data_IF_820681877739
#
_entry.id   IF_820681877739
#
_cell.length_a   1.000
_cell.length_b   1.000
_cell.length_c   1.000
_cell.angle_alpha   90.00
_cell.angle_beta   90.00
_cell.angle_gamma   90.00
#
_symmetry.space_group_name_H-M   'P 1'
#
loop_
_entity.id
_entity.type
_entity.pdbx_description
1 polymer ?
#
# COMPACT_ATOMS: atom_id res chain seq x y z
N UNK A 1 -4.80 0.44 -19.38
CA UNK A 1 -4.87 1.05 -17.56
C UNK A 1 -4.97 2.23 -17.90
N UNK A 2 -4.06 3.33 -18.02
CA UNK A 2 -4.04 4.35 -18.18
C UNK A 2 -5.52 5.37 -18.64
N UNK A 3 -5.43 4.59 -20.30
CA UNK A 3 -6.80 4.94 -21.12
C UNK A 3 -7.92 4.53 -19.87
N UNK A 4 -8.22 3.70 -19.73
CA UNK A 4 -9.31 3.28 -18.89
C UNK A 4 -9.57 4.05 -17.56
N UNK A 5 -8.70 4.67 -16.83
CA UNK A 5 -8.39 5.68 -16.02
C UNK A 5 -8.83 6.84 -16.39
N UNK A 6 -8.20 7.18 -17.59
CA UNK A 6 -8.46 9.19 -18.55
C UNK A 6 -9.94 8.99 -18.75
N UNK A 7 -10.56 7.51 -19.50
CA UNK A 7 -12.03 7.43 -19.50
C UNK A 7 -13.04 8.17 -18.22
N UNK A 8 -12.53 7.56 -17.27
CA UNK A 8 -13.19 7.22 -15.69
C UNK A 8 -13.54 8.31 -15.03
N UNK A 9 -12.37 9.29 -15.25
CA UNK A 9 -12.13 10.09 -14.46
C UNK A 9 -12.34 11.78 -15.63
N UNK A 10 -13.06 11.44 -16.69
CA UNK A 10 -12.70 12.59 -17.81
C UNK A 10 -13.52 14.00 -17.38
N UNK A 11 -12.75 15.17 -17.53
CA UNK A 11 -13.64 16.09 -17.35
C UNK A 11 -13.57 16.52 -15.83
N UNK A 12 -12.91 15.81 -15.27
CA UNK A 12 -12.53 15.64 -13.38
C UNK A 12 -10.95 16.74 -13.49
N UNK A 13 -10.23 17.42 -12.54
CA UNK A 13 -9.12 18.35 -11.98
C UNK A 13 -8.81 17.09 -11.27
N UNK A 14 -7.27 17.15 -11.47
CA UNK A 14 -6.15 16.83 -10.96
C UNK A 14 -6.49 16.34 -9.04
N UNK A 15 -7.19 17.44 -8.78
CA UNK A 15 -7.63 17.69 -7.53
C UNK A 15 -8.56 16.60 -6.94
N UNK A 16 -10.08 16.80 -7.86
CA UNK A 16 -10.71 15.92 -7.43
C UNK A 16 -10.90 14.44 -7.83
N UNK A 17 -9.83 14.19 -8.87
CA UNK A 17 -9.44 12.85 -9.15
C UNK A 17 -8.55 12.01 -7.92
N UNK A 18 -7.96 12.87 -6.78
CA UNK A 18 -6.89 12.43 -5.93
C UNK A 18 -7.79 12.69 -4.70
N UNK A 19 -8.92 13.41 -4.57
CA UNK A 19 -9.62 13.35 -3.46
C UNK A 19 -11.07 11.91 -3.72
N UNK A 20 -11.22 12.12 -5.11
CA UNK A 20 -12.00 10.22 -5.46
C UNK A 20 -11.15 9.15 -5.14
N UNK A 21 -9.93 9.74 -5.08
CA UNK A 21 -9.44 8.23 -4.95
C UNK A 21 -8.69 7.94 -4.13
N UNK A 22 -8.77 8.83 -2.81
CA UNK A 22 -8.46 8.72 -1.39
C UNK A 22 -9.30 8.36 -0.55
N UNK A 23 -10.95 8.87 -1.03
CA UNK A 23 -11.95 8.58 -0.32
C UNK A 23 -11.74 6.94 -0.64
N UNK A 24 -11.99 6.27 -1.54
CA UNK A 24 -11.70 5.35 -2.04
C UNK A 24 -10.23 3.98 -1.50
N UNK A 25 -9.19 4.63 -1.35
CA UNK A 25 -8.32 3.79 -0.87
C UNK A 25 -8.49 3.66 0.71
N UNK A 26 -9.07 4.72 1.47
CA UNK A 26 -8.95 5.03 2.73
C UNK A 26 -10.10 4.98 3.28
N UNK A 27 -11.39 4.24 2.98
CA UNK A 27 -12.35 3.83 3.22
C UNK A 27 -12.64 2.23 3.58
N UNK A 28 -12.85 2.51 5.55
CA UNK A 28 -12.71 1.86 6.37
C UNK A 28 -13.73 0.73 6.00
N UNK A 29 -14.81 0.68 4.97
CA UNK A 29 -15.60 -0.55 5.00
C UNK A 29 -15.31 -1.29 3.79
N UNK A 30 -13.70 -0.70 2.88
CA UNK A 30 -13.33 -1.70 1.93
C UNK A 30 -12.59 -2.71 2.00
N UNK A 31 -12.91 -3.65 1.44
CA UNK A 31 -11.69 -4.76 1.08
C UNK A 31 -10.48 -4.50 0.58
N UNK A 32 -9.87 -3.24 0.76
CA UNK A 32 -8.57 -2.69 0.03
C UNK A 32 -7.34 -3.38 0.63
N UNK A 33 -6.25 -2.74 -0.12
CA UNK A 33 -4.65 -3.50 0.47
C UNK A 33 -4.67 -2.20 1.96
N UNK A 34 -4.80 -2.76 3.11
CA UNK A 34 -4.17 -2.08 3.92
C UNK A 34 -2.78 -1.47 3.92
N UNK A 35 -2.13 -1.50 2.88
CA UNK A 35 -0.91 -0.50 3.15
C UNK A 35 -0.89 0.78 2.92
N UNK A 36 -2.39 1.46 1.78
CA UNK A 36 -2.66 2.59 2.37
C UNK A 36 -2.55 3.00 3.76
N UNK A 37 -2.81 2.67 4.91
CA UNK A 37 -2.71 3.18 6.46
C UNK A 37 -1.82 3.25 6.75
N UNK A 38 -0.29 3.05 6.12
CA UNK A 38 0.77 3.09 7.04
C UNK A 38 1.34 4.68 6.07
N UNK A 39 0.56 5.12 5.60
CA UNK A 39 0.85 6.50 4.66
C UNK A 39 -0.17 7.30 5.01
N UNK A 40 0.28 8.78 5.54
CA UNK A 40 -0.44 9.95 5.16
C UNK A 40 -1.26 9.98 3.67
N UNK A 41 -2.14 10.40 3.61
CA UNK A 41 -3.12 11.35 2.88
C UNK A 41 -2.33 11.54 1.64
N UNK A 42 -2.27 11.05 0.16
CA UNK A 42 -1.42 11.61 -0.31
C UNK A 42 -1.61 12.90 -1.00
N UNK A 43 -0.89 13.85 -1.76
CA UNK A 43 -0.12 14.81 -2.30
C UNK A 43 -0.16 14.58 -3.86
N UNK A 44 -0.82 15.66 -4.54
CA UNK A 44 -0.30 15.72 -6.35
C UNK A 44 1.00 16.19 -6.05
N UNK A 45 2.21 16.08 -6.38
CA UNK A 45 3.35 16.52 -6.74
C UNK A 45 3.87 16.16 -8.30
N UNK A 46 4.77 17.44 -9.11
CA UNK A 46 4.98 16.94 -10.60
C UNK A 46 6.56 16.65 -10.02
N UNK A 47 6.62 15.10 -10.92
CA UNK A 47 7.79 14.83 -10.82
C UNK A 47 8.47 13.99 -12.21
N UNK A 48 9.70 14.99 -12.66
CA UNK A 48 10.35 14.44 -14.13
C UNK A 48 8.87 15.65 -15.15
N UNK A 49 8.25 15.67 -14.90
CA UNK A 49 7.08 16.66 -15.78
C UNK A 49 5.66 15.97 -15.78
N UNK A 50 5.84 14.90 -15.16
CA UNK A 50 4.74 14.06 -14.68
C UNK A 50 3.72 14.06 -13.32
N UNK A 51 2.51 14.49 -12.99
CA UNK A 51 1.79 14.41 -12.46
C UNK A 51 1.95 12.68 -11.79
N UNK A 52 2.40 13.30 -10.12
CA UNK A 52 2.22 11.80 -9.69
C UNK A 52 1.81 12.03 -7.82
N UNK A 53 1.21 11.19 -7.52
CA UNK A 53 0.76 11.44 -5.76
C UNK A 53 2.09 10.55 -4.94
N UNK A 54 1.98 11.71 -4.12
CA UNK A 54 3.11 11.26 -3.00
C UNK A 54 3.13 10.85 -1.96
N UNK A 55 3.07 9.74 -1.36
CA UNK A 55 2.67 9.21 0.05
C UNK A 55 4.08 9.37 0.91
N UNK A 56 3.36 9.82 1.99
CA UNK A 56 4.20 10.21 3.35
C UNK A 56 4.44 8.81 4.31
N UNK A 57 5.49 8.00 4.69
CA UNK A 57 5.16 6.95 5.81
C UNK A 57 5.11 7.98 7.13
N UNK A 58 3.92 7.83 7.84
CA UNK A 58 3.66 7.90 8.88
C UNK A 58 4.99 7.70 10.39
N UNK A 59 5.70 6.81 9.77
CA UNK A 59 6.24 6.41 10.68
C UNK A 59 7.83 6.65 10.58
N UNK A 60 8.11 7.10 9.11
CA UNK A 60 9.41 7.52 9.28
C UNK A 60 9.00 8.75 7.93
N UNK A 61 8.34 10.30 8.36
CA UNK A 61 8.45 10.89 7.51
C UNK A 61 9.58 11.71 6.54
N UNK A 62 10.70 11.29 6.77
CA UNK A 62 11.38 11.48 5.62
C UNK A 62 11.58 10.51 4.58
N UNK A 63 10.76 9.53 4.53
CA UNK A 63 10.58 8.44 3.61
C UNK A 63 9.08 8.89 2.96
N UNK A 64 9.05 8.87 1.77
CA UNK A 64 8.11 9.48 0.65
C UNK A 64 8.32 7.97 -0.81
N UNK A 65 6.61 7.36 -0.88
CA UNK A 65 6.64 6.94 -1.83
C UNK A 65 5.96 7.65 -3.45
N UNK A 66 5.89 7.19 -4.35
CA UNK A 66 5.87 7.60 -5.57
C UNK A 66 4.78 7.29 -6.47
N UNK A 67 3.53 7.36 -6.33
CA UNK A 67 2.51 6.27 -7.37
C UNK A 67 1.51 7.17 -8.58
N UNK A 68 1.41 6.87 -9.65
CA UNK A 68 1.14 7.09 -11.15
C UNK A 68 -0.40 7.24 -10.70
N UNK A 69 -1.26 8.37 -11.28
CA UNK A 69 -2.85 8.19 -10.58
C UNK A 69 -3.51 6.92 -11.21
N UNK A 70 -3.05 6.68 -12.23
CA UNK A 70 -3.58 5.29 -12.88
C UNK A 70 -2.94 3.39 -12.58
N UNK A 71 -2.09 3.76 -11.43
CA UNK A 71 -1.36 2.68 -11.11
C UNK A 71 -2.30 2.15 -10.05
N UNK A 72 -2.58 0.57 -9.73
CA UNK A 72 -3.48 0.30 -9.24
C UNK A 72 -2.53 -0.89 -8.27
N UNK A 73 -1.46 -1.33 -8.44
CA UNK A 73 -0.71 -2.45 -7.31
C UNK A 73 -0.17 -1.45 -6.19
N UNK A 74 0.02 -1.93 -5.24
CA UNK A 74 0.34 -1.01 -4.03
C UNK A 74 2.14 -2.07 -3.83
N UNK A 75 2.71 -2.86 -4.59
CA UNK A 75 3.78 -3.27 -4.96
C UNK A 75 4.94 -2.40 -4.09
N UNK A 76 5.16 -1.38 -4.77
CA UNK A 76 5.98 -0.04 -3.94
C UNK A 76 5.92 0.08 -2.61
N UNK A 77 4.33 0.34 -1.99
CA UNK A 77 4.47 0.44 -0.27
C UNK A 77 4.70 -0.79 0.11
N UNK A 78 4.39 -2.06 -0.05
CA UNK A 78 4.26 -3.43 0.50
C UNK A 78 6.05 -3.47 0.57
N UNK A 79 6.91 -3.18 -0.43
CA UNK A 79 8.08 -3.01 -0.19
C UNK A 79 8.75 -2.06 0.91
N UNK A 80 8.14 -0.99 0.98
CA UNK A 80 8.27 -0.27 2.01
C UNK A 80 8.50 -0.54 3.47
N UNK A 81 6.70 -1.09 3.53
CA UNK A 81 6.52 -1.39 4.66
C UNK A 81 6.91 -2.65 5.31
N UNK A 82 7.97 -3.79 4.75
CA UNK A 82 8.56 -4.61 4.49
C UNK A 82 9.81 -4.27 5.55
N UNK A 83 10.27 -3.34 5.22
CA UNK A 83 11.62 -2.48 5.56
C UNK A 83 11.53 -1.62 6.53
N UNK A 84 10.21 -0.95 6.73
CA UNK A 84 10.17 0.41 7.58
C UNK A 84 9.32 0.00 9.41
N UNK A 85 8.46 -1.46 8.64
CA UNK A 85 7.32 -2.15 9.85
C UNK A 85 7.44 -3.53 9.92
N UNK A 86 8.82 -3.93 10.11
CA UNK A 86 9.02 -5.83 9.82
C UNK A 86 8.16 -6.42 10.74
N UNK A 87 6.73 -7.05 10.14
CA UNK A 87 6.32 -7.98 11.17
C UNK A 87 6.91 -8.98 11.80
N UNK A 88 7.35 -9.15 12.99
CA UNK A 88 7.63 -9.97 13.67
C UNK A 88 7.16 -11.68 12.77
N UNK A 89 8.16 -12.35 12.29
CA UNK A 89 7.50 -13.60 12.09
C UNK A 89 7.80 -14.43 12.95
N UNK A 90 6.74 -15.13 13.44
CA UNK A 90 7.07 -16.25 14.84
C UNK A 90 7.92 -16.84 14.86
N UNK A 91 8.79 -17.29 16.30
CA UNK A 91 9.89 -17.81 16.46
C UNK A 91 9.92 -19.10 15.75
N UNK A 92 10.55 -19.86 15.72
CA UNK A 92 10.94 -21.76 15.02
C UNK A 92 9.93 -21.94 16.04
N UNK A 93 10.29 -22.40 17.86
CA UNK A 93 9.97 -22.39 18.68
C UNK A 93 8.12 -22.81 18.86
N UNK A 94 7.81 -21.46 18.24
CA UNK A 94 5.74 -21.67 17.97
C UNK A 94 5.82 -22.86 17.01
N UNK A 95 6.33 -22.71 15.96
CA UNK A 95 6.46 -23.94 15.16
C UNK A 95 6.54 -25.24 15.26
N UNK A 96 7.59 -25.67 16.14
CA UNK A 96 7.97 -26.83 16.92
C UNK A 96 7.14 -27.33 17.89
N UNK A 97 6.40 -26.54 18.87
CA UNK A 97 5.21 -26.97 20.09
C UNK A 97 3.84 -28.05 19.16
N UNK A 98 3.99 -28.16 17.96
CA UNK A 98 3.03 -28.23 16.92
C UNK A 98 2.94 -30.24 16.41
N UNK A 99 4.49 -30.95 16.55
CA UNK A 99 5.12 -31.73 15.79
C UNK A 99 5.75 -32.40 17.11
N UNK A 100 4.83 -32.76 18.02
CA UNK A 100 5.00 -34.25 18.04
C UNK A 100 5.16 -35.56 17.36
N UNK A 101 6.18 -35.64 16.84
CA UNK A 101 6.23 -37.29 16.58
C UNK A 101 5.63 -38.52 17.22
N UNK A 102 4.63 -39.28 17.19
CA UNK A 102 4.71 -40.37 17.62
C UNK A 102 5.45 -40.90 17.30
N UNK A 103 6.40 -41.08 17.69
CA UNK A 103 7.18 -42.91 17.53
C UNK A 103 6.40 -44.24 17.40
N UNK A 104 6.15 -44.94 16.54
CA UNK A 104 5.14 -45.92 15.94
C UNK A 104 6.46 -46.89 16.87
N UNK A 105 5.55 -47.73 18.03
CA UNK A 105 6.13 -48.76 18.77
C UNK A 105 6.16 -50.22 17.91
N UNK A 106 7.22 -50.56 17.56
CA UNK A 106 7.41 -51.92 17.33
C UNK A 106 7.77 -53.20 17.98
#
# INVERSE_FOLDING_TARGET
>A
KKAAWEKRYSGLSEHEILEKQTAFWYDPNRQGSEAYYHFNKPTLVVLNGKGMYRFQCIKNPSKVVHRAPYEDSTGNFNKHIKVCDPKKKGNIAEFAAGSTYSAARF
#
